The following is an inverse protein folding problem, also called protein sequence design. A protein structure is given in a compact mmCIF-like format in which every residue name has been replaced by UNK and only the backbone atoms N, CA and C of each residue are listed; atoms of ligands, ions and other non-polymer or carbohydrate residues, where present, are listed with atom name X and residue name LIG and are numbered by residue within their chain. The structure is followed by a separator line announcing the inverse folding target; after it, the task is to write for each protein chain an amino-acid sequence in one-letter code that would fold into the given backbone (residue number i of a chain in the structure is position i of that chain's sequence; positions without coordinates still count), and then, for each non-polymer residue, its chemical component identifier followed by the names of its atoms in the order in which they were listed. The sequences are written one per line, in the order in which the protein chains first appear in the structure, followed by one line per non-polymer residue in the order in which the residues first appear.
data_IF_819173926085
#
_entry.id   IF_819173926085
#
_cell.length_a   1.000
_cell.length_b   1.000
_cell.length_c   1.000
_cell.angle_alpha   90.00
_cell.angle_beta   90.00
_cell.angle_gamma   90.00
#
_symmetry.space_group_name_H-M   'P 1'
#
loop_
_entity.id
_entity.type
_entity.pdbx_description
1 polymer ?
#
# COMPACT_ATOMS: atom_id res chain seq x y z
N UNK A 1 16.62 -8.82 -22.39
CA UNK A 1 16.66 -7.95 -22.25
C UNK A 1 15.74 -6.80 -22.14
N UNK A 2 15.56 -6.61 -23.45
CA UNK A 2 14.73 -5.15 -23.75
C UNK A 2 13.32 -5.21 -23.31
N UNK A 3 12.58 -6.31 -22.64
CA UNK A 3 11.62 -6.36 -22.35
C UNK A 3 11.77 -6.23 -20.75
N UNK A 4 12.42 -7.02 -19.88
CA UNK A 4 13.09 -6.14 -18.48
C UNK A 4 13.16 -5.40 -17.73
N UNK A 5 13.65 -3.92 -19.13
CA UNK A 5 14.16 -3.00 -18.83
C UNK A 5 12.56 -2.05 -18.84
N UNK A 6 11.39 -2.45 -19.63
CA UNK A 6 10.76 -1.98 -19.72
C UNK A 6 9.63 -2.32 -18.06
N UNK A 7 9.76 -2.97 -17.86
CA UNK A 7 9.32 -3.65 -16.62
C UNK A 7 9.96 -2.79 -15.11
N UNK A 8 11.35 -2.89 -15.10
CA UNK A 8 12.53 -2.17 -14.04
C UNK A 8 12.11 -0.69 -14.35
N UNK A 9 11.86 -0.36 -15.46
CA UNK A 9 11.46 1.61 -15.97
C UNK A 9 10.29 1.83 -15.19
N UNK A 10 8.99 0.64 -15.56
CA UNK A 10 7.43 0.74 -14.52
C UNK A 10 7.50 0.98 -13.57
N UNK A 11 8.18 -0.27 -13.10
CA UNK A 11 8.29 -0.43 -11.55
C UNK A 11 8.88 0.65 -10.47
N UNK A 12 10.32 1.29 -11.39
CA UNK A 12 10.72 2.52 -10.91
C UNK A 12 9.50 4.01 -11.00
N UNK A 13 8.80 4.09 -12.08
CA UNK A 13 8.07 5.31 -12.27
C UNK A 13 6.86 5.05 -11.56
N UNK A 14 6.50 3.93 -11.43
CA UNK A 14 4.82 4.07 -10.93
C UNK A 14 5.17 4.68 -9.03
N UNK A 15 6.03 4.25 -8.28
CA UNK A 15 6.44 5.14 -7.38
C UNK A 15 6.26 6.53 -7.40
N UNK A 16 7.04 6.60 -8.53
CA UNK A 16 7.80 8.16 -8.72
C UNK A 16 6.40 8.89 -9.07
N UNK A 17 5.76 8.62 -9.91
CA UNK A 17 4.58 9.14 -10.68
C UNK A 17 3.47 9.08 -9.01
N UNK A 18 3.28 8.53 -8.25
CA UNK A 18 2.35 8.25 -6.85
C UNK A 18 2.82 9.21 -6.05
N UNK A 19 4.17 9.83 -5.69
CA UNK A 19 5.00 10.74 -5.10
C UNK A 19 4.50 11.84 -5.63
N UNK A 20 4.51 12.32 -7.16
CA UNK A 20 4.97 13.34 -7.81
C UNK A 20 2.83 14.05 -7.81
N UNK A 21 2.33 12.91 -8.14
CA UNK A 21 0.86 13.55 -7.91
C UNK A 21 0.42 14.00 -6.94
N UNK A 22 0.74 13.58 -5.54
CA UNK A 22 0.40 13.89 -4.26
C UNK A 22 2.01 15.59 -4.41
N UNK A 23 2.22 15.49 -4.55
CA UNK A 23 2.80 17.19 -4.17
C UNK A 23 2.25 17.84 -5.47
N UNK A 24 1.92 17.61 -6.68
CA UNK A 24 1.78 18.48 -7.62
C UNK A 24 0.51 19.02 -7.25
N UNK A 25 -0.63 18.02 -6.80
CA UNK A 25 -1.94 18.78 -5.92
C UNK A 25 -1.68 19.13 -4.74
N UNK A 26 -0.64 19.19 -3.60
CA UNK A 26 -0.48 19.96 -2.32
C UNK A 26 -0.10 21.88 -2.65
N UNK A 27 -0.70 22.24 -1.76
CA UNK A 27 -0.67 24.05 -2.05
C UNK A 27 0.48 23.82 -1.04
N UNK A 28 1.44 24.16 -1.26
CA UNK A 28 2.71 24.56 -0.25
C UNK A 28 1.92 25.73 0.48
N UNK A 29 1.41 26.88 0.16
CA UNK A 29 0.69 27.85 0.92
C UNK A 29 -0.16 27.81 2.09
N UNK A 30 -0.38 26.75 2.08
CA UNK A 30 -1.57 26.49 3.54
C UNK A 30 -1.30 25.07 4.30
N UNK A 31 -1.57 25.44 5.45
CA UNK A 31 -1.81 24.03 6.92
C UNK A 31 -1.63 22.65 6.21
N UNK A 32 -0.81 21.98 6.26
CA UNK A 32 -0.73 20.81 5.87
C UNK A 32 -2.50 20.32 6.56
N UNK A 33 -2.89 20.42 7.69
CA UNK A 33 -3.95 19.98 8.11
C UNK A 33 -5.56 20.55 7.22
N UNK A 34 -5.75 21.45 6.27
CA UNK A 34 -6.18 22.48 5.80
C UNK A 34 -7.52 21.30 5.17
N UNK A 35 -8.22 20.88 5.42
CA UNK A 35 -9.65 20.21 4.85
C UNK A 35 -9.08 19.60 3.28
N UNK A 36 -9.43 20.98 2.86
CA UNK A 36 -9.12 21.34 1.35
C UNK A 36 -8.02 20.31 0.55
N UNK A 37 -6.88 20.94 1.67
CA UNK A 37 -5.48 20.20 0.64
C UNK A 37 -5.57 18.72 0.86
N UNK A 38 -6.01 18.07 2.73
CA UNK A 38 -6.10 17.13 2.49
C UNK A 38 -6.88 15.91 1.55
N UNK A 39 -8.58 17.03 0.74
CA UNK A 39 -9.01 16.23 -0.13
C UNK A 39 -8.41 16.21 -1.57
N UNK A 40 -7.75 17.13 -1.92
CA UNK A 40 -6.88 17.49 -3.17
C UNK A 40 -5.60 16.32 -3.23
N UNK A 41 -4.73 16.12 -2.18
CA UNK A 41 -4.05 15.34 -1.89
C UNK A 41 -4.32 13.50 -1.84
N UNK A 42 -5.76 13.42 -1.40
CA UNK A 42 -6.26 12.04 -1.37
C UNK A 42 -7.01 11.67 -2.75
N UNK A 43 -7.68 13.10 -3.73
CA UNK A 43 -8.22 12.66 -4.63
C UNK A 43 -6.68 12.68 -5.90
N UNK A 44 -5.53 13.44 -5.80
CA UNK A 44 -4.44 12.98 -6.63
C UNK A 44 -3.75 11.25 -6.11
N UNK A 45 -3.82 10.64 -5.35
CA UNK A 45 -3.39 9.48 -4.89
C UNK A 45 -4.80 8.30 -5.47
N UNK A 46 -6.09 8.56 -5.29
CA UNK A 46 -7.20 8.06 -6.15
C UNK A 46 -6.40 7.86 -7.57
N UNK A 47 -6.63 9.42 -7.96
CA UNK A 47 -6.02 9.49 -9.54
C UNK A 47 -5.32 8.67 -10.23
N UNK A 48 -4.06 8.71 -9.66
CA UNK A 48 -2.58 7.91 -9.25
C UNK A 48 -3.01 6.68 -9.74
N UNK A 49 -3.78 5.83 -8.10
CA UNK A 49 -3.70 4.78 -8.70
C UNK A 49 -4.83 4.19 -9.33
N UNK A 50 -5.78 4.70 -9.91
CA UNK A 50 -6.82 4.61 -11.09
C UNK A 50 -5.91 4.77 -12.47
N UNK A 51 -4.99 4.60 -12.96
CA UNK A 51 -4.07 5.09 -13.79
C UNK A 51 -2.73 3.93 -13.70
N UNK A 52 -2.18 3.48 -12.67
CA UNK A 52 -0.93 3.00 -12.10
C UNK A 52 -1.67 1.49 -12.24
N UNK A 53 -2.62 0.67 -11.88
CA UNK A 53 -3.18 -0.03 -11.83
C UNK A 53 -3.90 -0.97 -13.25
N UNK A 54 -4.21 0.11 -13.86
CA UNK A 54 -4.71 -0.55 -15.44
C UNK A 54 -3.70 -0.33 -16.04
N UNK A 55 -2.33 0.29 -15.52
CA UNK A 55 -1.21 0.67 -16.91
C UNK A 55 -0.50 -0.96 -16.61
N UNK A 56 -0.16 -1.53 -15.29
CA UNK A 56 0.55 -2.52 -14.14
C UNK A 56 -0.29 -3.66 -15.05
N UNK A 57 -1.50 -3.63 -15.15
CA UNK A 57 -2.58 -4.97 -15.45
C UNK A 57 -2.22 -4.93 -17.12
N UNK A 58 -2.14 -4.11 -17.88
CA UNK A 58 -1.77 -4.00 -19.62
C UNK A 58 -0.39 -4.70 -19.45
N UNK A 59 0.76 -4.30 -18.80
CA UNK A 59 2.01 -4.68 -18.73
C UNK A 59 2.14 -6.06 -18.47
N UNK A 60 1.24 -6.48 -17.49
CA UNK A 60 1.50 -7.74 -17.07
C UNK A 60 0.41 -8.60 -18.18
N UNK A 61 -0.81 -8.22 -18.82
CA UNK A 61 -1.57 -9.22 -19.81
C UNK A 61 -0.66 -9.34 -20.79
N UNK A 62 0.58 -9.05 -21.15
CA UNK A 62 1.49 -9.25 -22.09
C UNK A 62 1.98 -10.48 -22.17
N UNK A 63 2.59 -10.87 -20.55
CA UNK A 63 3.25 -12.22 -20.32
C UNK A 63 2.10 -13.39 -19.67
N UNK A 64 1.40 -12.92 -19.13
CA UNK A 64 0.19 -13.74 -18.32
C UNK A 64 -1.21 -13.81 -18.56
N UNK A 65 -1.55 -15.24 -17.99
CA UNK A 65 -2.94 -14.97 -18.55
C UNK A 65 -3.69 -14.60 -17.35
N UNK A 66 -3.24 -14.74 -16.02
CA UNK A 66 -3.88 -14.67 -14.70
C UNK A 66 -3.09 -13.02 -13.90
N UNK A 67 -3.13 -12.01 -14.61
CA UNK A 67 -2.66 -10.70 -14.07
C UNK A 67 -2.93 -10.28 -12.51
N UNK A 68 -4.28 -10.11 -12.20
CA UNK A 68 -4.56 -9.97 -10.99
C UNK A 68 -4.02 -10.66 -9.98
N UNK A 69 -3.97 -12.08 -10.35
CA UNK A 69 -2.78 -13.29 -9.05
C UNK A 69 -1.80 -12.91 -8.70
N UNK A 70 -0.73 -12.32 -9.68
CA UNK A 70 0.52 -11.83 -9.35
C UNK A 70 0.31 -10.57 -8.31
N UNK A 71 -0.51 -9.58 -9.20
CA UNK A 71 -0.65 -8.45 -7.99
C UNK A 71 -1.07 -8.39 -7.16
N UNK A 72 -0.73 -9.78 -6.56
CA UNK A 72 -1.52 -10.00 -4.91
C UNK A 72 -2.62 -10.09 -4.40
N UNK A 73 -3.67 -9.54 -5.76
CA UNK A 73 -5.00 -9.97 -5.54
C UNK A 73 -5.61 -11.28 -5.99
N UNK A 74 -5.38 -12.20 -4.47
CA UNK A 74 -6.10 -13.70 -4.72
C UNK A 74 -6.76 -13.65 -3.60
N UNK A 75 -7.70 -14.64 -4.18
CA UNK A 75 -9.11 -15.08 -3.41
C UNK A 75 -8.64 -15.61 -1.90
N UNK A 76 -7.48 -16.69 -2.04
CA UNK A 76 -6.83 -17.08 -1.30
C UNK A 76 -5.52 -17.40 -0.16
N UNK A 77 -5.51 -17.28 0.71
CA UNK A 77 -4.74 -16.80 1.43
C UNK A 77 -4.84 -15.30 2.21
N UNK A 78 -6.03 -14.82 2.73
CA UNK A 78 -5.83 -13.45 3.44
C UNK A 78 -5.47 -13.25 4.84
N UNK A 79 -6.09 -14.34 5.26
CA UNK A 79 -5.43 -14.46 6.50
C UNK A 79 -4.12 -14.62 6.79
N UNK A 80 -3.40 -15.42 6.62
CA UNK A 80 -1.67 -15.51 6.81
C UNK A 80 -1.86 -13.64 6.03
N UNK A 81 -1.54 -13.05 4.68
CA UNK A 81 -1.41 -12.00 4.23
C UNK A 81 -1.60 -10.66 5.44
N UNK A 82 -2.81 -11.03 6.71
CA UNK A 82 -3.04 -10.03 7.22
C UNK A 82 -2.14 -10.40 8.59
N UNK A 83 -2.00 -11.79 8.85
CA UNK A 83 -1.05 -12.06 10.25
C UNK A 83 0.10 -11.56 10.40
N UNK A 84 0.74 -12.00 9.38
CA UNK A 84 1.90 -11.16 9.40
C UNK A 84 2.22 -9.68 9.33
N UNK A 85 1.54 -8.91 8.76
CA UNK A 85 1.69 -7.84 8.91
C UNK A 85 1.23 -7.21 10.05
N UNK A 86 0.14 -8.00 10.75
CA UNK A 86 -0.60 -7.19 12.14
C UNK A 86 0.51 -7.88 13.30
N UNK A 87 1.14 -8.58 13.10
CA UNK A 87 2.05 -9.47 14.37
C UNK A 87 3.31 -8.71 14.38
N UNK A 88 3.90 -8.06 12.99
CA UNK A 88 5.00 -7.15 12.79
C UNK A 88 4.81 -6.03 13.40
N UNK A 89 3.63 -5.32 13.21
CA UNK A 89 2.59 -4.05 13.75
C UNK A 89 2.66 -3.84 14.80
N UNK A 90 2.59 -5.04 16.00
CA UNK A 90 2.10 -5.16 17.08
C UNK A 90 3.46 -5.06 17.94
N UNK A 91 4.23 -5.91 17.13
CA UNK A 91 5.82 -5.67 17.92
C UNK A 91 6.32 -4.65 17.52
N UNK A 92 6.42 -3.61 16.47
CA UNK A 92 6.96 -2.43 16.73
C UNK A 92 6.34 -1.65 17.54
N UNK A 93 5.21 -1.41 17.40
CA UNK A 93 4.09 -0.49 18.82
C UNK A 93 4.01 -1.03 19.55
N UNK A 94 4.51 -2.12 20.37
CA UNK A 94 4.48 -2.78 21.94
C UNK A 94 5.00 -1.39 23.12
N UNK A 95 5.87 -0.54 22.36
CA UNK A 95 6.61 0.55 23.57
C UNK A 95 5.45 1.35 23.56
N UNK A 96 4.11 1.87 22.29
CA UNK A 96 3.37 2.35 22.59
C UNK A 96 1.85 1.91 23.28
N UNK A 97 1.60 0.71 22.87
CA UNK A 97 0.99 -0.10 23.86
C UNK A 97 1.28 -0.20 25.52
N UNK A 98 2.58 -0.11 25.87
CA UNK A 98 2.59 -0.46 27.05
C UNK A 98 2.72 1.08 27.74
N UNK A 99 2.72 2.29 26.79
CA UNK A 99 2.28 3.64 27.57
C UNK A 99 1.38 4.02 27.70
N UNK A 100 -0.13 3.15 26.71
CA UNK A 100 -1.27 3.34 27.19
C UNK A 100 -1.79 2.16 28.32
N UNK A 101 -1.06 1.26 28.49
CA UNK A 101 -1.43 0.27 29.67
C UNK A 101 -0.72 1.32 31.02
N UNK A 102 0.63 1.75 31.26
CA UNK A 102 0.90 2.68 32.09
C UNK A 102 -0.08 4.04 32.73
N UNK A 103 -0.83 4.66 31.53
CA UNK A 103 -1.43 5.72 31.91
C UNK A 103 -3.19 5.43 31.76
N UNK A 104 -3.53 3.70 32.19
CA UNK A 104 -4.78 3.74 32.17
C UNK A 104 -5.59 3.48 31.07
N UNK A 105 -5.38 4.19 29.85
CA UNK A 105 -5.91 4.86 28.65
C UNK A 105 -6.56 3.47 28.17
N UNK A 106 -5.75 2.26 27.89
CA UNK A 106 -5.71 1.44 27.19
C UNK A 106 -7.24 0.74 26.70
N UNK A 107 -8.33 1.41 27.97
CA UNK A 107 -9.97 1.01 27.60
C UNK A 107 -10.43 1.90 26.38
N UNK A 108 -9.82 3.00 26.41
CA UNK A 108 -10.50 4.39 25.45
C UNK A 108 -9.81 3.30 23.72
N UNK A 109 -9.08 2.74 23.77
CA UNK A 109 -8.63 2.12 22.38
C UNK A 109 -9.39 0.85 21.79
N UNK A 110 -10.54 0.49 22.59
CA UNK A 110 -11.74 -1.11 22.49
C UNK A 110 -12.86 0.51 22.93
N UNK A 111 -13.09 1.24 22.91
CA UNK A 111 -13.86 2.21 23.02
C UNK A 111 -14.80 2.46 22.40
N UNK A 112 -16.10 1.57 21.30
CA UNK A 112 -16.53 1.41 20.01
C UNK A 112 -17.18 3.13 19.90
N UNK A 113 -17.43 4.04 20.55
CA UNK A 113 -17.98 5.72 20.66
C UNK A 113 -16.54 6.46 20.18
N UNK A 114 -15.64 5.86 20.70
CA UNK A 114 -14.91 6.65 20.09
C UNK A 114 -14.22 6.15 18.41
N UNK A 115 -14.24 5.12 18.76
CA UNK A 115 -14.18 4.33 16.76
C UNK A 115 -15.49 5.10 15.96
N UNK A 116 -16.06 5.03 16.87
CA UNK A 116 -17.61 5.71 15.85
C UNK A 116 -16.65 7.32 15.50
N UNK A 117 -16.61 8.01 16.29
CA UNK A 117 -16.24 9.01 16.42
C UNK A 117 -15.14 9.27 15.26
N UNK A 118 -14.17 8.80 14.95
CA UNK A 118 -13.23 8.67 14.48
C UNK A 118 -13.50 7.97 12.54
N UNK A 119 -14.24 7.01 12.90
CA UNK A 119 -14.50 6.69 11.52
C UNK A 119 -15.36 7.94 10.88
N UNK A 120 -15.49 9.21 11.87
CA UNK A 120 -16.87 10.57 11.06
C UNK A 120 -16.14 10.93 10.80
N UNK A 121 -14.73 11.50 11.07
CA UNK A 121 -13.81 11.88 10.89
C UNK A 121 -13.03 11.66 9.74
N UNK A 122 -12.76 12.48 8.43
CA UNK A 122 -12.50 12.20 6.99
C UNK A 122 -10.85 12.10 7.34
N UNK A 123 -10.43 12.90 7.91
CA UNK A 123 -8.85 13.33 8.09
C UNK A 123 -8.21 12.21 8.76
N UNK A 124 -9.03 11.49 9.82
CA UNK A 124 -9.24 9.63 10.16
C UNK A 124 -8.94 8.78 9.13
N UNK A 125 -10.04 8.87 8.68
CA UNK A 125 -10.11 7.46 8.16
C UNK A 125 -9.01 7.98 6.54
N UNK A 126 -8.87 9.06 6.51
CA UNK A 126 -7.77 9.13 4.79
C UNK A 126 -6.32 8.67 5.30
N UNK A 127 -6.11 9.43 7.17
CA UNK A 127 -4.86 9.26 7.14
C UNK A 127 -4.70 7.64 7.38
N UNK A 128 -5.28 6.80 8.64
CA UNK A 128 -5.45 5.53 9.02
C UNK A 128 -5.47 4.20 7.90
N UNK A 129 -6.83 5.07 6.62
CA UNK A 129 -7.02 3.56 5.63
C UNK A 129 -6.16 4.16 4.64
N UNK A 130 -7.07 5.15 3.95
CA UNK A 130 -6.60 5.81 2.44
C UNK A 130 -5.44 5.47 2.23
N UNK A 131 -4.86 6.35 3.21
CA UNK A 131 -3.31 6.47 2.63
C UNK A 131 -2.43 5.02 2.45
N UNK A 132 -2.44 4.33 3.64
CA UNK A 132 -1.57 2.72 3.57
C UNK A 132 -2.43 2.00 2.77
N UNK A 133 -3.54 1.72 2.07
CA UNK A 133 -4.26 1.38 1.13
C UNK A 133 -3.81 1.62 -0.57
N UNK A 134 -3.54 2.80 -0.51
CA UNK A 134 -3.28 3.70 -1.91
C UNK A 134 -1.70 3.27 -2.31
N UNK A 135 -0.54 3.29 -0.73
CA UNK A 135 0.74 3.22 -0.93
C UNK A 135 0.68 1.36 -1.00
N UNK A 136 -0.05 0.34 -0.77
CA UNK A 136 0.38 -0.92 -0.83
C UNK A 136 -0.40 -1.39 -2.22
N UNK A 137 -1.39 -0.63 -2.94
CA UNK A 137 -2.00 -0.87 -4.15
C UNK A 137 -0.71 -0.27 -5.30
N UNK A 138 -0.03 0.49 -5.03
CA UNK A 138 0.94 1.53 -5.82
C UNK A 138 2.42 0.88 -5.65
N UNK A 139 2.98 0.59 -4.60
CA UNK A 139 4.43 -0.21 -4.31
C UNK A 139 4.27 -1.37 -4.17
N UNK A 140 3.42 -1.97 -3.37
CA UNK A 140 3.48 -3.18 -3.20
C UNK A 140 2.59 -4.42 -4.48
N UNK A 141 1.45 -3.98 -4.69
CA UNK A 141 0.62 -4.65 -5.95
C UNK A 141 1.09 -4.27 -7.35
N UNK A 142 1.89 -3.19 -7.74
CA UNK A 142 1.97 -2.49 -9.14
C UNK A 142 3.56 -2.82 -9.20
N UNK A 143 3.95 -1.96 -8.01
CA UNK A 143 6.14 -1.82 -8.53
C UNK A 143 6.25 -3.34 -8.46
N UNK A 144 6.16 -4.02 -6.72
CA UNK A 144 6.98 -5.59 -6.55
C UNK A 144 6.78 -6.19 -7.60
N UNK A 145 5.26 -6.45 -8.12
CA UNK A 145 5.23 -7.43 -9.24
C UNK A 145 5.92 -7.09 -10.67
N UNK A 146 5.74 -6.27 -11.04
CA UNK A 146 6.92 -5.74 -11.98
C UNK A 146 8.71 -6.17 -12.00
N UNK A 147 9.09 -5.72 -10.74
CA UNK A 147 10.18 -6.24 -10.01
C UNK A 147 9.96 -8.06 -10.27
N UNK A 148 9.53 -8.12 -9.84
CA UNK A 148 9.45 -9.80 -9.42
C UNK A 148 9.48 -10.66 -11.10
N UNK A 149 8.84 -10.02 -12.33
CA UNK A 149 8.97 -10.17 -13.31
C UNK A 149 10.35 -10.59 -14.09
N UNK A 150 11.25 -9.49 -13.54
CA UNK A 150 12.73 -9.29 -13.90
C UNK A 150 14.03 -10.14 -12.99
N UNK A 151 13.62 -9.91 -11.76
CA UNK A 151 15.22 -10.51 -10.79
C UNK A 151 14.97 -11.56 -10.49
N UNK A 152 13.57 -12.04 -10.81
CA UNK A 152 13.44 -13.38 -10.66
C UNK A 152 12.92 -13.90 -9.02
N UNK A 153 13.16 -15.03 -8.63
CA UNK A 153 12.09 -15.08 -7.13
C UNK A 153 13.09 -14.92 -5.85
N UNK A 154 14.14 -15.18 -5.91
CA UNK A 154 14.97 -15.10 -5.36
C UNK A 154 15.11 -13.31 -4.47
N UNK A 155 15.59 -12.42 -5.45
CA UNK A 155 15.66 -11.13 -4.99
C UNK A 155 14.34 -10.29 -4.77
N UNK A 156 13.04 -11.22 -5.62
CA UNK A 156 12.04 -10.53 -5.02
C UNK A 156 11.58 -10.70 -3.52
N UNK A 157 11.95 -11.87 -2.86
CA UNK A 157 11.78 -12.37 -1.35
C UNK A 157 12.54 -11.15 -0.76
N UNK A 158 13.85 -10.61 -1.46
CA UNK A 158 14.74 -9.28 -0.65
C UNK A 158 13.65 -7.92 -0.58
N UNK A 159 13.47 -7.73 -1.75
CA UNK A 159 12.51 -6.32 -1.83
C UNK A 159 11.18 -6.20 -1.57
N UNK A 160 10.37 -7.67 -1.30
CA UNK A 160 8.98 -8.03 -0.76
C UNK A 160 9.08 -8.99 0.56
N UNK A 161 9.51 -9.32 1.69
CA UNK A 161 9.27 -10.53 2.53
C UNK A 161 8.24 -10.92 2.67
N UNK A 162 6.94 -10.67 2.08
CA UNK A 162 5.73 -10.68 2.32
C UNK A 162 5.04 -11.62 0.98
N UNK A 163 5.93 -11.90 -0.13
CA UNK A 163 5.59 -12.71 -0.82
C UNK A 163 6.17 -14.00 -0.89
N UNK A 164 5.44 -14.95 -0.30
CA UNK A 164 5.77 -16.17 0.16
C UNK A 164 5.92 -16.81 -1.03
N UNK A 165 7.31 -17.72 -0.84
CA UNK A 165 7.42 -18.36 -1.96
C UNK A 165 7.34 -19.20 -2.41
N UNK A 166 5.82 -19.69 -2.50
CA UNK A 166 4.99 -20.83 -2.14
C UNK A 166 4.45 -20.69 -4.16
N UNK A 167 5.26 -20.51 -4.70
CA UNK A 167 4.74 -20.46 -6.14
C UNK A 167 5.61 -21.46 -7.19
N UNK A 168 5.72 -22.71 -6.57
CA UNK A 168 6.81 -23.66 -7.55
C UNK A 168 5.80 -24.77 -8.09
N UNK A 169 5.87 -25.08 -9.28
CA UNK A 169 5.35 -26.08 -9.92
C UNK A 169 3.53 -25.88 -10.16
N UNK A 170 3.38 -25.24 -11.85
CA UNK A 170 3.88 -26.05 -12.91
C UNK A 170 4.30 -25.84 -13.87
#
# INVERSE_FOLDING_TARGET
MRECFIYIGGAILMPISYVGFIYAFDDRQQSRDYVPNVRRRFLAAVVNNALVIPSTYFLLQLHNSSPFSQMGLRPNGHLSAIAYPTLLTLIFYSGTLLMYTLNGTLRQLFDFNNWRISFTDILWIRCTIAAPITEELTFRACSASLFRHCLGSELATFVSPIVDTNFGSK
#
